data_IF_965404559830
#
_entry.id   IF_965404559830
#
_cell.length_a   1.000
_cell.length_b   1.000
_cell.length_c   1.000
_cell.angle_alpha   90.00
_cell.angle_beta   90.00
_cell.angle_gamma   90.00
#
_symmetry.space_group_name_H-M   'P 1'
#
loop_
_entity.id
_entity.type
_entity.pdbx_description
1 polymer ?
#
# COMPACT_ATOMS: atom_id res chain seq x y z
N UNK A 1 -10.50 -8.24 -20.77
CA UNK A 1 -11.65 -9.14 -19.74
C UNK A 1 -10.93 -8.94 -18.37
N UNK A 2 -11.64 -8.56 -17.01
CA UNK A 2 -11.39 -9.05 -15.76
C UNK A 2 -11.64 -10.48 -15.08
N UNK A 3 -10.24 -10.91 -15.31
CA UNK A 3 -10.50 -12.25 -14.68
C UNK A 3 -11.27 -12.34 -13.30
N UNK A 4 -12.37 -12.98 -12.73
CA UNK A 4 -12.71 -13.37 -11.63
C UNK A 4 -11.78 -14.01 -10.41
N UNK A 5 -11.27 -13.37 -9.38
CA UNK A 5 -9.98 -14.25 -8.93
C UNK A 5 -11.03 -14.28 -7.55
N UNK A 6 -11.39 -15.18 -6.83
CA UNK A 6 -12.59 -15.89 -5.94
C UNK A 6 -11.81 -15.57 -4.56
N UNK A 7 -10.49 -15.04 -4.37
CA UNK A 7 -9.86 -14.92 -3.14
C UNK A 7 -10.42 -13.88 -2.32
N UNK A 8 -11.52 -12.91 -2.45
CA UNK A 8 -11.95 -11.95 -1.66
C UNK A 8 -10.75 -10.44 -1.62
N UNK A 9 -9.83 -10.43 -2.19
CA UNK A 9 -9.17 -9.64 -2.66
C UNK A 9 -9.48 -8.81 -3.50
N UNK A 10 -9.85 -7.90 -3.74
CA UNK A 10 -9.95 -6.83 -5.12
C UNK A 10 -8.67 -5.83 -5.37
N UNK A 11 -8.81 -6.16 -6.41
CA UNK A 11 -7.26 -5.08 -7.22
C UNK A 11 -8.43 -4.26 -7.70
N UNK A 12 -7.61 -2.86 -6.96
CA UNK A 12 -8.54 -1.88 -7.91
C UNK A 12 -7.24 -1.23 -8.67
N UNK A 13 -8.11 -0.85 -9.78
CA UNK A 13 -7.19 0.06 -10.80
C UNK A 13 -8.00 1.82 -10.63
N UNK A 14 -7.26 2.58 -10.40
CA UNK A 14 -7.32 4.10 -10.87
C UNK A 14 -7.55 4.13 -12.17
N UNK A 15 -8.80 4.33 -13.10
CA UNK A 15 -8.56 4.92 -13.92
C UNK A 15 -8.37 6.99 -14.02
N UNK A 16 -7.69 7.39 -14.53
CA UNK A 16 -7.71 9.16 -15.05
C UNK A 16 -9.27 9.45 -14.97
N UNK A 17 -9.73 9.68 -14.09
CA UNK A 17 -11.23 10.21 -13.87
C UNK A 17 -12.47 8.56 -13.19
N UNK A 18 -13.00 9.20 -12.75
CA UNK A 18 -14.00 8.67 -12.09
C UNK A 18 -14.12 7.71 -10.51
N UNK A 19 -14.36 8.55 -9.95
CA UNK A 19 -14.23 7.74 -7.99
C UNK A 19 -15.40 6.97 -7.79
N UNK A 20 -15.60 6.19 -6.60
CA UNK A 20 -16.89 5.41 -6.42
C UNK A 20 -17.01 6.28 -5.10
N UNK A 21 -17.91 6.32 -4.72
CA UNK A 21 -18.81 6.87 -3.59
C UNK A 21 -18.44 6.50 -2.02
N UNK A 22 -17.27 7.08 -1.40
CA UNK A 22 -16.89 7.35 -0.02
C UNK A 22 -18.05 7.56 0.80
N UNK A 23 -19.10 6.27 1.02
CA UNK A 23 -19.39 6.67 2.45
C UNK A 23 -19.16 7.01 3.79
N UNK A 24 -19.61 8.18 4.36
CA UNK A 24 -19.73 9.18 5.30
C UNK A 24 -18.96 8.44 6.68
N UNK A 25 -17.87 8.35 7.12
CA UNK A 25 -17.66 7.72 8.98
C UNK A 25 -16.58 8.68 9.47
N UNK A 26 -16.59 9.32 10.17
CA UNK A 26 -15.10 9.75 11.16
C UNK A 26 -13.97 9.90 10.50
N UNK A 27 -13.42 11.11 10.94
CA UNK A 27 -11.97 11.09 10.09
C UNK A 27 -10.96 9.64 10.70
N UNK A 28 -10.64 8.96 9.90
CA UNK A 28 -10.33 7.81 9.93
C UNK A 28 -8.73 7.74 10.06
N UNK A 29 -7.65 7.97 11.20
CA UNK A 29 -6.17 8.02 11.61
C UNK A 29 -5.79 6.87 10.92
N UNK A 30 -4.99 6.84 10.08
CA UNK A 30 -4.71 5.17 9.42
C UNK A 30 -3.06 5.68 10.04
N UNK A 31 -2.76 4.11 10.73
CA UNK A 31 -1.20 3.53 10.93
C UNK A 31 -0.69 3.48 9.29
N UNK A 32 0.76 3.68 9.40
CA UNK A 32 1.12 3.31 7.75
C UNK A 32 2.69 2.99 8.10
N UNK A 33 3.20 1.34 7.40
CA UNK A 33 4.12 1.33 6.98
C UNK A 33 4.90 1.59 5.68
N UNK A 34 5.85 2.23 5.41
CA UNK A 34 6.06 1.79 4.12
C UNK A 34 7.70 1.48 3.74
N UNK A 35 7.34 0.71 2.75
CA UNK A 35 8.77 0.08 2.15
C UNK A 35 9.26 0.58 1.09
N UNK A 36 10.64 0.77 1.08
CA UNK A 36 11.25 1.72 0.16
C UNK A 36 12.45 0.93 -0.73
N UNK A 37 12.51 1.00 -1.65
CA UNK A 37 14.33 0.54 -2.11
C UNK A 37 14.23 -0.96 -2.72
N UNK A 38 12.81 -1.76 -2.97
CA UNK A 38 13.07 -2.99 -3.05
C UNK A 38 13.30 -2.60 -4.83
N UNK A 39 14.06 -3.76 -5.21
CA UNK A 39 15.35 -3.73 -6.53
C UNK A 39 14.67 -4.79 -6.69
N UNK A 40 13.65 -5.04 -7.81
CA UNK A 40 13.54 -6.58 -8.54
C UNK A 40 14.45 -6.39 -9.92
N UNK A 41 14.62 -7.54 -10.47
CA UNK A 41 15.48 -7.99 -11.95
C UNK A 41 14.48 -9.04 -12.30
N UNK A 42 15.06 -9.40 -13.55
CA UNK A 42 14.60 -10.43 -14.12
C UNK A 42 13.01 -10.63 -14.05
N UNK A 43 13.27 -12.22 -13.41
CA UNK A 43 11.75 -13.00 -13.14
C UNK A 43 10.79 -12.33 -12.78
N UNK A 44 11.47 -11.52 -11.62
CA UNK A 44 10.58 -11.24 -10.54
C UNK A 44 10.32 -9.66 -10.64
N UNK A 45 10.90 -9.08 -11.03
CA UNK A 45 10.13 -7.73 -11.98
C UNK A 45 9.25 -7.98 -13.00
N UNK A 46 9.34 -8.89 -14.37
CA UNK A 46 8.60 -9.05 -14.65
C UNK A 46 6.87 -10.03 -14.37
N UNK A 47 6.91 -10.46 -13.29
CA UNK A 47 5.87 -11.09 -11.81
C UNK A 47 5.17 -9.47 -11.50
N UNK A 48 5.68 -8.66 -11.27
CA UNK A 48 5.45 -7.61 -11.07
C UNK A 48 4.97 -6.84 -11.75
N UNK A 49 5.32 -6.30 -13.18
CA UNK A 49 4.89 -6.16 -13.74
C UNK A 49 3.47 -6.48 -14.78
N UNK A 50 3.84 -7.89 -14.41
CA UNK A 50 2.18 -8.62 -14.45
C UNK A 50 0.93 -8.13 -14.15
N UNK A 51 1.06 -7.47 -13.28
CA UNK A 51 0.14 -7.21 -11.66
C UNK A 51 -1.15 -5.78 -12.32
N UNK A 52 -0.30 -4.80 -12.73
CA UNK A 52 -0.65 -3.57 -13.26
C UNK A 52 0.28 -2.38 -13.54
N UNK A 53 1.17 -3.46 -14.85
CA UNK A 53 2.25 -2.40 -14.96
C UNK A 53 3.24 -1.45 -14.33
N UNK A 54 2.55 -0.83 -13.38
CA UNK A 54 3.31 0.35 -12.85
C UNK A 54 3.01 0.47 -11.26
N UNK A 55 1.73 -0.03 -10.62
CA UNK A 55 1.44 -0.41 -9.61
C UNK A 55 -0.16 -1.09 -9.11
N UNK A 56 -0.15 -1.05 -7.84
CA UNK A 56 -1.46 -1.93 -7.42
C UNK A 56 -1.91 -1.34 -6.12
N UNK A 57 -3.21 -1.82 -5.47
CA UNK A 57 -3.57 -1.72 -4.78
C UNK A 57 -5.11 -2.69 -4.27
N UNK A 58 -4.12 -3.66 -3.28
CA UNK A 58 -5.19 -4.68 -2.58
C UNK A 58 -5.35 -4.16 -1.05
N UNK A 59 -7.02 -5.05 -1.11
CA UNK A 59 -7.58 -4.96 0.21
C UNK A 59 -8.01 -6.38 0.87
N UNK A 60 -7.51 -6.47 1.90
CA UNK A 60 -8.22 -7.26 2.34
C UNK A 60 -9.82 -7.26 3.08
N UNK A 61 -11.05 -8.11 2.79
CA UNK A 61 -12.41 -8.05 3.19
C UNK A 61 -12.59 -8.27 4.59
N UNK A 62 -10.87 -9.11 5.28
CA UNK A 62 -11.03 -9.66 6.75
C UNK A 62 -10.54 -8.67 7.51
N UNK A 63 -9.55 -8.21 7.12
CA UNK A 63 -8.27 -7.69 8.05
C UNK A 63 -8.42 -6.29 7.94
N UNK A 64 -9.53 -5.63 6.98
CA UNK A 64 -9.22 -4.26 7.06
C UNK A 64 -8.51 -3.21 6.46
N UNK A 65 -7.14 -3.72 6.12
CA UNK A 65 -6.21 -3.22 5.95
C UNK A 65 -6.02 -2.82 4.25
N UNK A 66 -4.83 -2.20 3.53
CA UNK A 66 -5.14 -1.07 2.48
C UNK A 66 -3.73 -1.44 2.19
N UNK A 67 -3.06 -2.23 1.10
CA UNK A 67 -1.50 -2.49 1.08
C UNK A 67 -1.91 -2.17 -0.75
N UNK A 68 -1.02 -0.66 -1.41
CA UNK A 68 -0.58 -0.37 -2.01
C UNK A 68 0.94 -0.73 -2.41
N UNK A 69 1.28 -1.39 -3.51
CA UNK A 69 2.65 -0.91 -4.30
C UNK A 69 2.63 -0.65 -5.56
N UNK A 70 3.96 0.25 -5.34
CA UNK A 70 4.47 1.25 -7.10
C UNK A 70 5.20 0.70 -7.90
N UNK A 71 5.94 0.93 -8.64
CA UNK A 71 7.15 1.11 -9.71
C UNK A 71 7.76 2.75 -9.38
N UNK A 72 8.49 2.76 -8.82
CA UNK A 72 9.45 4.24 -8.87
C UNK A 72 10.29 4.51 -9.50
N UNK A 73 11.07 3.65 -10.28
CA UNK A 73 11.96 4.09 -11.15
C UNK A 73 12.23 2.50 -11.80
N UNK A 74 11.85 2.36 -13.39
CA UNK A 74 13.00 1.72 -14.15
C UNK A 74 14.34 1.55 -14.52
N UNK A 75 15.61 1.18 -14.27
CA UNK A 75 16.68 1.18 -14.43
C UNK A 75 17.30 -0.13 -16.16
N UNK A 76 17.82 0.14 -16.86
CA UNK A 76 18.86 -1.06 -17.86
C UNK A 76 19.67 -0.91 -17.53
N UNK A 77 19.91 -2.29 -16.99
CA UNK A 77 21.30 -3.09 -16.43
C UNK A 77 21.54 -3.83 -17.30
N UNK A 78 23.10 -4.48 -17.22
CA UNK A 78 23.42 -5.45 -18.09
C UNK A 78 22.72 -6.44 -18.05
N UNK A 79 22.49 -7.36 -17.47
CA UNK A 79 21.39 -8.57 -17.28
C UNK A 79 20.00 -8.05 -17.64
N UNK A 80 19.21 -7.02 -18.16
CA UNK A 80 17.86 -6.48 -18.30
C UNK A 80 17.62 -5.55 -17.94
N UNK A 81 16.48 -5.37 -17.78
CA UNK A 81 15.56 -4.82 -17.20
C UNK A 81 15.61 -5.11 -15.52
N UNK A 82 15.68 -3.66 -14.65
CA UNK A 82 15.06 -3.66 -13.34
C UNK A 82 14.32 -2.53 -12.84
N UNK A 83 13.41 -2.86 -11.91
CA UNK A 83 12.66 -2.27 -11.59
C UNK A 83 12.99 -1.54 -9.99
N UNK A 84 12.97 -0.49 -9.47
CA UNK A 84 12.86 -0.12 -8.20
C UNK A 84 11.04 0.25 -7.26
N UNK A 85 10.67 -0.72 -6.39
CA UNK A 85 9.54 -1.04 -6.22
C UNK A 85 9.35 0.14 -4.77
N UNK A 86 8.20 0.21 -4.18
CA UNK A 86 7.95 0.87 -3.18
C UNK A 86 6.65 0.02 -2.55
N UNK A 87 6.87 0.45 -1.59
CA UNK A 87 5.11 -0.36 -1.04
C UNK A 87 4.37 0.45 0.40
N UNK A 88 3.19 0.44 0.36
CA UNK A 88 2.78 1.43 1.67
C UNK A 88 1.29 0.39 2.24
N UNK A 89 1.54 0.03 3.11
CA UNK A 89 0.41 -0.94 4.07
C UNK A 89 -0.19 0.12 4.97
N UNK A 90 -1.39 0.20 5.11
CA UNK A 90 -2.18 1.09 5.78
C UNK A 90 -3.48 0.16 6.55
N UNK A 91 -3.47 0.50 7.94
CA UNK A 91 -4.66 0.02 8.62
C UNK A 91 -5.32 1.38 9.62
N UNK A 92 -6.87 1.27 9.59
CA UNK A 92 -7.57 2.43 10.63
C UNK A 92 -6.89 2.14 11.46
N UNK A 93 -6.37 3.03 12.33
CA UNK A 93 -6.11 3.34 14.05
C UNK A 93 -6.22 4.57 14.39
N UNK A 94 -6.90 4.72 15.45
CA UNK A 94 -7.63 5.80 16.21
C UNK A 94 -6.63 6.25 16.84
N UNK A 95 -5.20 5.59 17.61
CA UNK A 95 -4.36 5.36 18.58
C UNK A 95 -3.10 6.15 17.92
N UNK A 96 -2.81 6.10 16.33
CA UNK A 96 -1.50 6.47 15.79
C UNK A 96 -0.90 7.61 16.09
N UNK A 97 -1.94 8.44 16.47
CA UNK A 97 -1.40 10.00 16.82
C UNK A 97 -0.86 10.09 18.15
N UNK A 98 -1.10 9.03 19.22
CA UNK A 98 -0.50 8.79 21.08
C UNK A 98 1.21 8.77 20.99
N UNK A 99 1.63 9.16 21.60
CA UNK A 99 2.89 9.75 22.06
C UNK A 99 3.85 8.16 21.97
N UNK A 100 3.32 7.16 22.46
CA UNK A 100 3.34 6.19 22.93
C UNK A 100 2.74 4.74 22.05
N UNK A 101 2.25 5.28 21.10
CA UNK A 101 1.83 4.36 19.84
C UNK A 101 3.06 3.60 19.28
N UNK A 102 2.80 2.16 18.78
CA UNK A 102 3.71 0.96 19.06
C UNK A 102 4.88 1.11 17.93
N UNK A 103 4.36 2.33 16.59
CA UNK A 103 5.06 2.12 15.49
C UNK A 103 6.42 3.44 15.93
N UNK A 104 6.28 4.01 16.61
CA UNK A 104 7.25 4.94 17.32
C UNK A 104 8.20 4.23 18.10
N UNK A 105 7.94 2.90 19.04
CA UNK A 105 8.75 2.35 19.78
C UNK A 105 9.23 1.03 18.86
N UNK A 106 8.44 0.59 18.11
CA UNK A 106 8.92 -0.64 17.34
C UNK A 106 10.21 -0.47 16.77
N UNK A 107 11.43 -1.99 16.86
CA UNK A 107 12.16 -1.59 16.22
C UNK A 107 11.91 -1.89 14.62
N UNK A 108 13.03 -2.02 13.81
CA UNK A 108 12.97 -1.82 12.28
C UNK A 108 12.19 -3.17 12.03
N UNK A 109 12.50 -4.67 12.70
CA UNK A 109 12.49 -6.27 12.36
C UNK A 109 10.17 -6.00 12.79
N UNK A 110 10.13 -5.30 13.85
CA UNK A 110 8.99 -5.54 14.24
C UNK A 110 7.55 -4.98 13.45
N UNK A 111 8.20 -3.86 12.61
CA UNK A 111 7.40 -3.04 11.55
C UNK A 111 6.90 -4.21 10.48
N UNK A 112 8.13 -5.03 9.36
CA UNK A 112 7.85 -5.90 8.55
C UNK A 112 7.04 -7.00 9.05
N UNK A 113 7.68 -7.71 10.37
CA UNK A 113 6.69 -8.95 10.63
C UNK A 113 5.55 -8.99 11.00
N UNK A 114 4.88 -7.27 11.41
CA UNK A 114 3.50 -6.82 11.65
C UNK A 114 2.99 -6.96 10.02
N UNK A 115 3.87 -6.69 9.24
CA UNK A 115 3.17 -6.33 7.93
C UNK A 115 2.90 -7.76 7.16
N UNK A 116 3.88 -8.79 7.28
CA UNK A 116 3.72 -10.24 6.75
C UNK A 116 2.63 -10.65 7.58
N UNK A 117 2.23 -10.83 8.78
CA UNK A 117 1.13 -11.23 9.29
C UNK A 117 -0.06 -10.85 9.19
N UNK A 118 -0.26 -9.74 8.40
CA UNK A 118 -1.16 -9.20 7.89
C UNK A 118 -1.63 -9.37 5.96
N UNK A 119 -0.44 -9.55 5.63
CA UNK A 119 -0.17 -9.75 3.74
C UNK A 119 -0.54 -11.44 3.65
N UNK A 120 -0.06 -11.99 4.75
CA UNK A 120 -0.53 -13.76 4.45
C UNK A 120 -2.12 -14.00 4.05
N UNK A 121 -2.78 -13.43 4.30
CA UNK A 121 -4.53 -13.09 3.92
C UNK A 121 -4.82 -13.01 2.11
N UNK A 122 -3.43 -12.25 1.85
CA UNK A 122 -3.55 -12.23 0.13
C UNK A 122 -2.89 -13.38 -0.57
N UNK A 123 -3.35 -13.17 -1.90
CA UNK A 123 -2.76 -13.77 -2.86
C UNK A 123 -1.17 -13.93 -3.20
N UNK A 124 -0.48 -14.56 -2.81
CA UNK A 124 1.18 -14.67 -3.19
C UNK A 124 1.75 -13.64 -3.85
N UNK A 125 1.09 -13.59 -5.21
CA UNK A 125 1.90 -12.62 -5.78
C UNK A 125 1.80 -11.01 -5.74
N UNK A 126 0.82 -11.07 -4.30
CA UNK A 126 0.27 -9.33 -4.25
C UNK A 126 1.34 -9.12 -3.11
N UNK A 127 1.78 -10.21 -2.21
CA UNK A 127 2.72 -10.06 -0.93
C UNK A 127 3.59 -10.11 -1.30
N UNK A 128 4.18 -10.61 -2.55
CA UNK A 128 6.06 -11.05 -2.76
C UNK A 128 6.85 -9.48 -2.37
N UNK A 129 6.38 -8.77 -3.42
CA UNK A 129 7.29 -7.45 -2.53
C UNK A 129 7.29 -6.76 -1.19
N UNK A 130 6.25 -7.10 -0.48
CA UNK A 130 6.34 -7.19 1.12
C UNK A 130 7.25 -8.36 1.92
N UNK A 131 7.61 -9.32 1.45
CA UNK A 131 8.05 -10.81 1.56
C UNK A 131 9.44 -10.43 1.26
N UNK A 132 10.06 -10.14 0.01
CA UNK A 132 11.20 -9.37 -0.19
C UNK A 132 11.73 -8.31 0.26
N UNK A 133 11.02 -7.30 0.68
CA UNK A 133 11.89 -6.33 1.65
C UNK A 133 12.06 -6.92 2.48
N UNK A 134 13.80 -6.31 2.55
CA UNK A 134 14.56 -6.40 4.07
C UNK A 134 14.18 -5.69 4.96
N UNK A 135 14.69 -5.31 6.12
CA UNK A 135 13.98 -4.60 7.30
C UNK A 135 14.15 -2.90 7.25
N UNK A 136 15.77 -2.98 6.87
CA UNK A 136 16.51 -1.95 6.41
C UNK A 136 15.35 -1.29 5.28
N UNK A 137 15.13 -1.49 4.18
CA UNK A 137 13.91 -0.97 3.50
C UNK A 137 12.76 -0.32 3.98
N UNK A 138 12.44 -0.57 5.58
CA UNK A 138 11.77 -0.18 5.69
C UNK A 138 11.94 1.35 6.19
N UNK A 139 11.19 2.70 6.22
CA UNK A 139 11.02 3.91 6.58
C UNK A 139 10.85 3.95 7.96
N UNK A 140 11.88 4.38 8.53
CA UNK A 140 12.20 4.28 10.11
C UNK A 140 11.13 5.13 10.47
N UNK A 141 11.09 6.31 10.19
CA UNK A 141 9.91 6.82 10.31
C UNK A 141 8.69 6.89 10.25
N UNK A 142 7.46 6.78 11.16
CA UNK A 142 6.05 6.47 10.88
C UNK A 142 5.79 7.13 10.36
N UNK A 143 4.72 7.24 9.24
CA UNK A 143 3.94 7.98 8.46
C UNK A 143 2.53 7.74 8.93
N UNK A 144 2.29 8.82 9.72
CA UNK A 144 1.36 9.38 10.26
C UNK A 144 0.21 10.26 9.39
N UNK A 145 -0.74 9.10 8.81
CA UNK A 145 -1.90 10.19 8.12
C UNK A 145 -3.12 10.78 8.43
N UNK A 146 -3.00 12.33 9.29
CA UNK A 146 -3.95 12.92 9.97
C UNK A 146 -4.69 13.58 8.79
N UNK A 147 -6.31 12.86 8.88
CA UNK A 147 -6.91 13.42 8.40
C UNK A 147 -7.57 15.21 8.84
N UNK A 148 -6.85 15.66 8.39
CA UNK A 148 -7.07 17.35 8.84
C UNK A 148 -7.14 18.06 7.75
N UNK A 149 -8.61 17.81 7.25
CA UNK A 149 -9.34 19.27 5.65
C UNK A 149 -9.55 17.64 4.96
N UNK A 150 -10.77 17.12 5.02
CA UNK A 150 -11.19 16.59 3.92
C UNK A 150 -12.71 17.37 4.33
N UNK A 151 -13.18 18.70 4.78
CA UNK A 151 -14.27 19.25 4.91
C UNK A 151 -14.14 20.27 4.35
N UNK A 152 -13.23 20.71 3.68
CA UNK A 152 -12.90 21.95 2.94
C UNK A 152 -13.21 21.46 1.13
N UNK A 153 -13.25 20.56 0.97
CA UNK A 153 -13.26 19.68 -0.07
C UNK A 153 -14.60 19.23 -0.75
N UNK A 154 -15.64 19.39 0.27
CA UNK A 154 -16.94 19.16 0.15
C UNK A 154 -17.91 20.07 -0.82
N UNK A 155 -17.73 19.85 -2.48
CA UNK A 155 -18.63 20.15 -3.12
C UNK A 155 -19.76 21.36 -2.82
N UNK A 156 -19.15 22.89 -3.42
CA UNK A 156 -20.32 23.44 -2.83
C UNK A 156 -21.05 23.41 -4.39
N UNK A 157 -22.48 23.09 -4.40
CA UNK A 157 -23.29 22.97 -5.72
C UNK A 157 -23.15 24.24 -6.19
N UNK A 158 -22.29 24.98 -7.33
CA UNK A 158 -22.90 26.03 -8.12
C UNK A 158 -24.27 25.95 -7.74
N UNK A 159 -25.27 26.31 -7.41
CA UNK A 159 -26.74 26.63 -7.68
C UNK A 159 -26.81 28.07 -8.63
N UNK A 160 -27.37 27.49 -9.82
CA UNK A 160 -27.42 28.79 -10.87
C UNK A 160 -27.54 29.59 -10.81
#
# INVERSE_FOLDING_TARGET
MPYPDTSGAALYVFPRQGGPHWRQGHAAANSSIVGTALELSGGAFKRQLELRYSGYMSRSQEVGFFNFCGLHQVQVKPDGLSGQCYWMWMEPDAKVGDADHWLRMASQQEKPDHVLKSVVALPPRLREVSELTPANGIKKEPYVWRSSSWSLMAYRPVVS
#
